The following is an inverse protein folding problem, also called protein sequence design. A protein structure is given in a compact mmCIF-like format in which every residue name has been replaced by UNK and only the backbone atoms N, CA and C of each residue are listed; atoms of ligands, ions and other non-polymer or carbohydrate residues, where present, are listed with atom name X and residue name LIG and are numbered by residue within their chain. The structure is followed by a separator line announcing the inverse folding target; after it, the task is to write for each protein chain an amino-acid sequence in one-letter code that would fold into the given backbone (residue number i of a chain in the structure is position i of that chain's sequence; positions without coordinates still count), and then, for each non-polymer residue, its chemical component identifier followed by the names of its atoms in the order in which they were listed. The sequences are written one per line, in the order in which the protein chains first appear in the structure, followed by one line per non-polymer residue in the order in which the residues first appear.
data_IF_451553128686
#
_entry.id   IF_451553128686
#
_cell.length_a   1.000
_cell.length_b   1.000
_cell.length_c   1.000
_cell.angle_alpha   90.00
_cell.angle_beta   90.00
_cell.angle_gamma   90.00
#
_symmetry.space_group_name_H-M   'P 1'
#
loop_
_entity.id
_entity.type
_entity.pdbx_description
1 polymer ?
#
# COMPACT_ATOMS: atom_id res chain seq x y z
N UNK A 1 4.20 23.83 -61.92
CA UNK A 1 5.45 23.77 -61.13
C UNK A 1 4.34 23.04 -60.25
N UNK A 2 5.11 21.84 -60.11
CA UNK A 2 4.58 20.62 -60.18
C UNK A 2 4.45 20.24 -58.92
N UNK A 3 2.65 19.83 -58.49
CA UNK A 3 2.33 18.71 -57.62
C UNK A 3 3.32 17.61 -57.32
N UNK A 4 3.68 17.39 -57.98
CA UNK A 4 4.45 15.99 -57.91
C UNK A 4 6.01 16.54 -56.91
N UNK A 5 6.89 17.09 -57.29
CA UNK A 5 8.10 18.05 -56.57
C UNK A 5 7.57 18.19 -54.83
N UNK A 6 6.23 18.81 -55.16
CA UNK A 6 5.81 19.10 -53.24
C UNK A 6 5.74 18.09 -53.07
N UNK A 7 4.95 16.98 -53.35
CA UNK A 7 4.53 15.70 -52.90
C UNK A 7 5.98 14.80 -52.18
N UNK A 8 6.72 15.13 -53.16
CA UNK A 8 8.05 14.52 -52.80
C UNK A 8 9.06 15.41 -52.18
N UNK A 9 9.03 16.56 -51.87
CA UNK A 9 9.50 17.27 -50.91
C UNK A 9 8.74 17.26 -49.32
N UNK A 10 7.46 17.00 -49.03
CA UNK A 10 7.30 16.23 -48.12
C UNK A 10 7.24 15.32 -47.42
N UNK A 11 7.20 14.23 -48.27
CA UNK A 11 7.45 12.80 -48.24
C UNK A 11 8.98 12.67 -47.49
N UNK A 12 9.94 13.29 -48.13
CA UNK A 12 11.23 13.78 -47.45
C UNK A 12 11.43 14.45 -46.22
N UNK A 13 10.68 15.50 -45.56
CA UNK A 13 10.46 16.11 -44.99
C UNK A 13 10.25 15.22 -43.25
N UNK A 14 9.15 14.32 -43.65
CA UNK A 14 8.75 13.50 -42.90
C UNK A 14 9.37 12.25 -42.56
N UNK A 15 10.17 11.88 -43.95
CA UNK A 15 11.42 10.55 -42.78
C UNK A 15 11.94 11.61 -42.37
N UNK A 16 12.93 12.84 -42.35
CA UNK A 16 13.65 12.68 -41.89
C UNK A 16 13.24 13.53 -40.33
N UNK A 17 11.99 13.70 -40.03
CA UNK A 17 11.40 14.27 -38.45
C UNK A 17 11.22 12.59 -38.23
N UNK A 18 10.79 11.54 -38.97
CA UNK A 18 11.11 10.31 -38.37
C UNK A 18 12.43 9.73 -38.02
N UNK A 19 13.25 10.35 -38.76
CA UNK A 19 14.79 9.95 -38.20
C UNK A 19 15.29 10.56 -37.11
N UNK A 20 14.73 12.04 -37.24
CA UNK A 20 14.65 12.81 -35.80
C UNK A 20 14.27 12.19 -34.67
N UNK A 21 13.22 11.92 -34.94
CA UNK A 21 12.31 11.16 -33.73
C UNK A 21 13.14 9.99 -32.72
N UNK A 22 13.60 9.36 -34.29
CA UNK A 22 14.58 8.22 -33.94
C UNK A 22 15.56 8.64 -32.82
N UNK A 23 16.51 9.31 -33.23
CA UNK A 23 17.87 9.50 -32.62
C UNK A 23 17.22 10.18 -31.15
N UNK A 24 16.42 11.14 -31.15
CA UNK A 24 15.91 11.87 -30.02
C UNK A 24 15.34 10.52 -28.96
N UNK A 25 15.13 9.91 -29.27
CA UNK A 25 14.11 8.72 -28.17
C UNK A 25 14.83 7.83 -28.06
N UNK A 26 16.23 7.69 -28.42
CA UNK A 26 17.84 6.81 -28.90
C UNK A 26 18.22 7.82 -27.85
N UNK A 27 18.67 8.70 -27.67
CA UNK A 27 19.16 10.01 -27.02
C UNK A 27 18.86 10.20 -25.56
N UNK A 28 17.25 10.13 -25.67
CA UNK A 28 16.62 10.41 -24.38
C UNK A 28 16.47 9.37 -23.32
N UNK A 29 16.70 7.81 -24.15
CA UNK A 29 16.79 6.81 -22.80
C UNK A 29 18.03 6.43 -23.05
N UNK A 30 19.36 6.88 -23.83
CA UNK A 30 20.41 6.83 -23.09
C UNK A 30 20.94 7.39 -21.68
N UNK A 31 20.58 8.92 -22.32
CA UNK A 31 20.22 10.13 -20.67
C UNK A 31 19.39 8.94 -19.46
N UNK A 32 18.67 8.82 -19.44
CA UNK A 32 17.27 7.82 -18.67
C UNK A 32 18.12 6.52 -17.78
N UNK A 33 18.79 5.94 -18.87
CA UNK A 33 19.13 4.61 -18.43
C UNK A 33 20.25 5.62 -17.63
N UNK A 34 21.37 6.65 -17.89
CA UNK A 34 22.63 6.95 -17.14
C UNK A 34 21.99 7.57 -16.28
N UNK A 35 21.19 8.58 -16.21
CA UNK A 35 20.20 8.67 -14.78
C UNK A 35 20.06 7.83 -13.96
N UNK A 36 19.57 6.69 -13.98
CA UNK A 36 18.88 5.49 -13.64
C UNK A 36 19.69 5.05 -12.61
N UNK A 37 21.36 4.23 -13.39
CA UNK A 37 22.36 4.05 -13.69
C UNK A 37 23.05 4.26 -11.88
N UNK A 38 22.92 6.02 -12.08
CA UNK A 38 23.74 6.59 -11.50
C UNK A 38 22.78 6.67 -9.80
N UNK A 39 21.30 6.46 -9.82
CA UNK A 39 20.31 6.97 -8.74
C UNK A 39 20.64 4.62 -8.04
N UNK A 40 20.81 4.44 -8.54
CA UNK A 40 20.98 2.74 -8.51
C UNK A 40 22.20 2.52 -7.61
N UNK A 41 23.27 3.20 -8.24
CA UNK A 41 24.56 2.98 -7.62
C UNK A 41 24.31 3.45 -6.74
N UNK A 42 24.06 4.85 -6.54
CA UNK A 42 23.81 5.94 -5.37
C UNK A 42 22.91 5.08 -4.00
N UNK A 43 22.05 4.25 -4.07
CA UNK A 43 21.24 4.17 -2.97
C UNK A 43 21.66 2.15 -2.90
N UNK A 44 22.84 1.82 -3.94
CA UNK A 44 23.18 0.70 -3.36
C UNK A 44 23.91 0.02 -2.52
N UNK A 45 24.10 0.89 -1.77
CA UNK A 45 25.40 0.98 -0.18
C UNK A 45 24.13 0.14 0.68
N UNK A 46 24.85 -1.00 0.43
CA UNK A 46 24.17 -2.19 1.46
C UNK A 46 24.49 -2.30 2.36
N UNK A 47 23.99 -1.92 3.70
CA UNK A 47 24.35 -2.07 5.06
C UNK A 47 25.71 -1.50 5.60
N UNK A 48 26.27 -0.22 4.67
CA UNK A 48 27.86 -0.28 5.12
C UNK A 48 27.88 1.19 5.86
N UNK A 49 28.25 0.74 7.07
CA UNK A 49 28.74 1.98 7.93
C UNK A 49 27.75 2.28 8.56
N UNK A 50 27.72 3.29 9.49
CA UNK A 50 26.65 3.56 10.65
C UNK A 50 25.52 4.78 10.07
N UNK A 51 24.85 4.01 9.99
CA UNK A 51 22.94 4.65 9.86
C UNK A 51 23.17 6.50 10.23
N UNK A 52 23.46 6.74 11.43
CA UNK A 52 23.83 7.92 11.95
C UNK A 52 24.35 8.57 11.14
N UNK A 53 26.28 8.75 11.02
CA UNK A 53 26.89 9.01 9.88
C UNK A 53 26.24 9.82 8.61
N UNK A 54 25.53 8.45 8.23
CA UNK A 54 24.66 8.68 6.55
C UNK A 54 23.32 9.74 6.63
N UNK A 55 23.04 9.56 7.75
CA UNK A 55 21.74 10.77 8.01
C UNK A 55 22.40 11.96 8.59
N UNK A 56 23.03 12.20 8.90
CA UNK A 56 23.82 13.51 10.13
C UNK A 56 24.58 14.27 8.24
N UNK A 57 24.37 13.18 7.29
CA UNK A 57 25.13 14.43 5.80
C UNK A 57 23.82 14.38 5.08
N UNK A 58 22.58 14.34 5.27
CA UNK A 58 21.76 14.04 4.83
C UNK A 58 20.61 15.07 5.34
N UNK A 59 19.76 14.81 6.49
CA UNK A 59 19.01 14.67 7.50
C UNK A 59 19.53 15.19 8.88
N UNK A 60 20.55 15.93 9.17
CA UNK A 60 21.05 15.76 10.80
C UNK A 60 20.51 16.27 12.00
N UNK A 61 18.80 16.42 11.98
CA UNK A 61 18.38 16.68 13.07
C UNK A 61 17.77 15.25 13.40
N UNK A 62 16.95 14.63 12.34
CA UNK A 62 16.81 12.91 12.52
C UNK A 62 18.14 11.83 12.84
N UNK A 63 19.42 12.49 12.69
CA UNK A 63 20.91 11.72 12.78
C UNK A 63 21.00 11.46 14.47
N UNK A 64 20.39 12.94 15.04
CA UNK A 64 20.39 13.09 16.70
C UNK A 64 19.37 12.14 17.47
N UNK A 65 18.68 12.09 16.88
CA UNK A 65 17.32 10.77 17.65
C UNK A 65 17.52 9.53 17.14
N UNK A 66 18.79 9.20 16.50
CA UNK A 66 19.36 7.85 16.43
C UNK A 66 19.73 7.29 17.66
N UNK A 67 19.59 6.00 18.49
CA UNK A 67 20.32 5.71 18.96
C UNK A 67 20.91 4.27 18.88
N UNK A 68 22.29 3.94 19.09
CA UNK A 68 23.22 3.09 18.38
C UNK A 68 22.55 1.71 18.83
N UNK A 69 21.82 1.72 20.15
CA UNK A 69 21.26 0.51 20.49
C UNK A 69 20.44 0.23 19.83
N UNK A 70 19.67 0.63 19.34
CA UNK A 70 18.25 0.46 18.60
C UNK A 70 18.44 -0.32 17.41
N UNK A 71 19.57 -0.54 17.11
CA UNK A 71 20.31 -1.19 15.75
C UNK A 71 19.82 -0.64 14.65
N UNK A 72 19.98 0.23 14.32
CA UNK A 72 18.83 0.97 13.14
C UNK A 72 19.42 0.58 11.73
N UNK A 73 18.69 0.73 11.01
CA UNK A 73 18.97 0.76 9.51
C UNK A 73 17.95 1.38 8.54
N UNK A 74 18.51 2.25 7.88
CA UNK A 74 18.14 2.79 6.95
C UNK A 74 18.02 2.62 5.33
N UNK A 75 16.85 2.04 5.27
CA UNK A 75 16.72 1.71 3.39
C UNK A 75 15.77 2.72 2.62
N UNK A 76 17.00 2.84 1.40
CA UNK A 76 16.55 3.89 0.48
C UNK A 76 15.80 3.09 -0.66
N UNK A 77 14.66 4.13 -1.52
CA UNK A 77 13.92 3.49 -2.03
C UNK A 77 13.91 4.31 -3.31
N UNK A 78 13.81 4.23 -4.82
CA UNK A 78 13.12 5.29 -5.73
C UNK A 78 12.14 4.42 -5.82
N UNK A 79 11.29 6.05 -5.91
CA UNK A 79 9.76 6.27 -6.43
C UNK A 79 9.30 7.50 -7.53
N UNK A 80 8.10 7.81 -7.27
CA UNK A 80 7.61 8.29 -8.25
C UNK A 80 6.41 8.48 -8.99
N UNK A 81 5.81 9.16 -9.57
CA UNK A 81 5.42 9.21 -10.74
C UNK A 81 5.64 9.41 -12.03
N UNK A 82 6.73 10.77 -12.18
CA UNK A 82 7.54 10.92 -12.89
C UNK A 82 8.95 10.93 -13.21
N UNK A 83 9.67 10.21 -14.14
CA UNK A 83 11.00 10.27 -14.63
C UNK A 83 11.99 11.77 -14.89
N UNK A 84 13.21 11.76 -13.92
CA UNK A 84 13.54 11.34 -12.88
C UNK A 84 13.03 11.14 -11.56
N UNK A 85 13.40 9.51 -10.97
CA UNK A 85 12.90 8.99 -10.04
C UNK A 85 13.48 10.16 -8.29
N UNK A 86 12.21 10.45 -7.45
CA UNK A 86 12.84 10.77 -6.45
C UNK A 86 13.00 10.22 -5.60
N UNK A 87 14.23 9.98 -4.09
CA UNK A 87 14.88 8.78 -3.76
C UNK A 87 13.90 8.93 -2.14
N UNK A 88 13.01 8.17 -1.53
CA UNK A 88 12.93 7.91 -0.46
C UNK A 88 13.73 7.12 0.68
N UNK A 89 13.12 7.48 2.13
CA UNK A 89 14.01 6.37 2.79
C UNK A 89 13.09 5.99 3.82
N UNK A 90 13.03 4.90 4.55
CA UNK A 90 12.64 4.58 5.62
C UNK A 90 13.79 3.92 6.99
N UNK A 91 13.36 4.42 8.20
CA UNK A 91 14.38 3.86 9.48
C UNK A 91 13.56 2.37 9.60
N UNK A 92 14.10 1.48 9.77
CA UNK A 92 14.05 0.15 10.36
C UNK A 92 14.87 0.24 12.08
N UNK A 93 14.42 -0.67 12.64
CA UNK A 93 15.02 -0.85 13.96
C UNK A 93 15.15 -2.49 14.16
N UNK A 94 16.28 -3.55 14.28
CA UNK A 94 15.99 -4.77 14.49
C UNK A 94 16.46 -5.19 15.98
N UNK A 95 16.43 -4.23 16.75
CA UNK A 95 16.54 -4.44 18.20
C UNK A 95 15.22 -4.60 18.78
N UNK A 96 14.78 -4.91 20.21
CA UNK A 96 13.48 -5.00 20.53
C UNK A 96 13.75 -3.69 21.13
N UNK A 97 12.05 -2.75 20.35
CA UNK A 97 11.99 -1.55 21.14
C UNK A 97 10.74 -1.84 22.04
N UNK A 98 10.44 -0.79 23.14
CA UNK A 98 9.22 -1.59 24.31
C UNK A 98 8.29 0.04 23.04
N UNK A 99 7.21 -0.56 22.87
CA UNK A 99 5.82 -0.19 22.40
C UNK A 99 5.66 1.09 23.59
N UNK A 100 5.33 2.26 24.09
CA UNK A 100 5.04 2.44 25.27
C UNK A 100 2.98 2.42 24.94
N UNK A 101 2.89 3.22 23.44
CA UNK A 101 1.44 3.16 23.47
C UNK A 101 0.77 1.84 23.32
N UNK A 102 1.38 1.22 23.25
CA UNK A 102 1.16 -0.62 23.32
C UNK A 102 0.89 -0.96 24.34
N UNK A 103 2.03 -1.07 25.19
CA UNK A 103 1.99 -1.40 26.43
C UNK A 103 1.76 -1.23 27.54
N UNK A 104 1.61 0.36 27.84
CA UNK A 104 1.00 1.32 28.95
C UNK A 104 0.85 3.12 28.68
N UNK A 105 -0.06 3.10 27.58
CA UNK A 105 -0.21 4.28 26.98
C UNK A 105 -0.63 5.18 28.60
N UNK A 106 -0.44 5.09 29.65
CA UNK A 106 -0.40 6.17 30.52
C UNK A 106 0.10 7.53 30.54
N UNK A 107 -0.65 8.25 30.79
CA UNK A 107 0.33 9.67 31.42
C UNK A 107 1.26 9.31 32.33
N UNK A 108 2.69 9.78 32.32
CA UNK A 108 3.69 9.26 33.22
C UNK A 108 4.17 10.30 33.69
N UNK A 109 3.78 11.98 33.73
CA UNK A 109 3.56 12.80 34.54
C UNK A 109 2.95 13.34 35.71
N UNK A 110 1.53 12.40 35.79
CA UNK A 110 0.62 11.97 36.94
C UNK A 110 1.07 11.07 37.94
N UNK A 111 1.06 11.36 38.61
CA UNK A 111 2.04 10.73 39.94
C UNK A 111 0.25 9.37 40.30
N UNK A 112 -0.70 9.82 39.58
CA UNK A 112 -1.88 8.92 40.38
C UNK A 112 -1.77 7.54 39.18
N UNK A 113 -1.17 8.23 38.01
CA UNK A 113 -1.17 6.90 37.32
C UNK A 113 -0.18 5.55 37.28
N UNK A 114 0.59 6.02 38.03
CA UNK A 114 1.59 5.08 38.62
C UNK A 114 1.09 4.36 39.46
N UNK A 115 0.37 3.89 40.23
CA UNK A 115 -0.43 3.50 40.65
C UNK A 115 -0.73 1.91 39.66
N UNK A 116 -0.69 0.87 40.07
CA UNK A 116 -1.07 -0.18 39.67
C UNK A 116 -3.00 -0.53 39.19
N UNK A 117 -3.21 -1.13 38.14
CA UNK A 117 -4.45 -1.09 37.41
C UNK A 117 -5.05 -2.24 38.10
N UNK A 118 -6.25 -1.91 39.03
CA UNK A 118 -7.22 -2.96 39.44
C UNK A 118 -6.61 -3.84 39.28
N UNK A 119 -7.01 -4.29 37.51
CA UNK A 119 -6.83 -5.70 37.22
C UNK A 119 -5.42 -6.38 37.59
N UNK A 120 -4.60 -5.71 38.25
CA UNK A 120 -3.10 -6.26 38.29
C UNK A 120 -3.16 -6.95 40.13
N UNK A 121 -4.19 -6.07 40.84
CA UNK A 121 -4.57 -5.80 42.05
C UNK A 121 -4.88 -6.98 42.90
N UNK A 122 -6.13 -7.47 42.73
CA UNK A 122 -7.38 -8.50 42.32
C UNK A 122 -8.15 -8.46 41.70
N UNK A 123 -8.68 -9.85 41.32
CA UNK A 123 -9.46 -10.33 40.38
C UNK A 123 -11.49 -10.10 40.74
N UNK A 124 -11.32 -9.76 42.42
CA UNK A 124 -12.59 -9.58 43.06
C UNK A 124 -13.36 -8.69 43.23
N UNK A 125 -12.87 -7.19 43.02
CA UNK A 125 -12.87 -5.84 42.92
C UNK A 125 -13.15 -5.65 41.52
N UNK A 126 -14.89 -4.53 41.85
CA UNK A 126 -15.66 -3.76 40.66
C UNK A 126 -14.07 -3.06 39.89
N UNK A 127 -13.67 -3.41 38.80
CA UNK A 127 -12.64 -2.39 37.78
C UNK A 127 -13.06 -1.10 37.72
N UNK A 128 -12.54 -0.33 38.48
CA UNK A 128 -13.14 1.08 38.20
C UNK A 128 -12.93 1.45 37.00
N UNK A 129 -13.97 2.28 36.34
CA UNK A 129 -13.26 2.56 35.03
C UNK A 129 -12.29 3.40 34.44
N UNK A 130 -11.20 3.41 33.85
CA UNK A 130 -9.78 3.96 34.16
C UNK A 130 -10.22 5.28 33.21
N UNK A 131 -10.20 6.25 33.75
CA UNK A 131 -10.05 7.61 32.73
C UNK A 131 -9.04 7.85 31.89
N UNK A 132 -8.85 7.41 30.36
CA UNK A 132 -7.69 7.57 29.79
C UNK A 132 -7.46 8.75 28.84
N UNK A 133 -8.50 10.00 29.48
CA UNK A 133 -8.20 11.02 28.64
C UNK A 133 -6.81 11.69 28.16
N UNK A 134 -6.03 11.63 29.37
CA UNK A 134 -4.21 12.33 29.19
C UNK A 134 -3.55 11.15 29.09
N UNK A 135 -4.41 9.81 28.18
CA UNK A 135 -3.29 8.79 27.88
C UNK A 135 -2.83 9.29 26.33
N UNK A 136 -1.28 8.88 26.13
CA UNK A 136 -0.28 8.95 25.40
C UNK A 136 -0.81 8.41 24.09
N UNK A 137 -1.21 9.46 22.99
CA UNK A 137 -1.70 8.62 21.47
C UNK A 137 -0.50 8.22 20.62
N UNK A 138 -0.94 7.12 19.86
CA UNK A 138 0.41 7.09 19.00
C UNK A 138 -0.04 7.66 17.89
N UNK A 139 0.70 8.47 16.83
CA UNK A 139 0.63 8.76 15.87
C UNK A 139 1.56 8.00 14.86
N UNK A 140 1.26 7.21 13.62
CA UNK A 140 1.75 6.41 12.64
C UNK A 140 2.34 7.27 11.41
N UNK A 141 2.98 8.40 11.34
CA UNK A 141 3.70 8.97 10.31
C UNK A 141 5.20 7.60 9.84
N UNK A 142 4.58 6.68 9.49
CA UNK A 142 5.73 5.61 9.43
C UNK A 142 6.12 5.04 7.93
N UNK A 143 5.14 6.09 7.02
CA UNK A 143 5.25 6.23 5.63
C UNK A 143 6.74 6.41 5.21
N UNK A 144 7.05 6.35 3.86
CA UNK A 144 8.35 6.05 3.51
C UNK A 144 8.39 7.95 3.37
N UNK A 145 9.62 8.41 3.68
CA UNK A 145 10.05 9.73 3.61
C UNK A 145 10.61 10.23 2.22
N UNK A 146 10.57 11.52 1.68
CA UNK A 146 11.42 11.67 0.26
C UNK A 146 12.27 12.53 0.83
N UNK A 147 13.77 12.16 0.13
CA UNK A 147 15.21 12.79 0.71
C UNK A 147 14.58 14.40 0.52
N UNK A 148 14.01 15.25 -0.56
CA UNK A 148 14.01 16.27 -0.93
C UNK A 148 12.93 17.17 -0.06
N UNK A 149 12.40 17.28 0.27
CA UNK A 149 11.33 17.84 0.92
C UNK A 149 10.56 19.44 -0.19
N UNK A 150 12.16 19.84 -0.02
CA UNK A 150 11.84 21.46 -0.90
C UNK A 150 11.60 21.71 -2.30
N UNK A 151 11.24 20.52 -2.58
CA UNK A 151 11.13 20.51 -4.08
C UNK A 151 9.77 19.77 -4.43
N UNK A 152 9.11 19.24 -3.53
CA UNK A 152 8.27 18.51 -3.80
C UNK A 152 6.42 18.05 -3.53
N UNK A 153 5.96 19.53 -2.93
CA UNK A 153 4.86 20.21 -2.61
C UNK A 153 3.54 19.37 -3.44
N UNK A 154 3.89 18.84 -5.09
CA UNK A 154 3.26 19.07 -5.36
C UNK A 154 2.98 16.43 -5.33
N UNK A 155 3.63 16.29 -4.95
CA UNK A 155 4.16 14.92 -5.80
C UNK A 155 3.82 13.65 -4.03
N UNK A 156 3.50 14.69 -3.09
CA UNK A 156 2.62 14.43 -1.48
C UNK A 156 2.00 13.47 -2.24
N UNK A 157 0.95 13.77 -3.14
CA UNK A 157 -0.34 13.22 -3.44
C UNK A 157 0.01 11.38 -3.50
N UNK A 158 0.82 10.80 -3.56
CA UNK A 158 1.29 9.29 -3.88
C UNK A 158 1.61 9.26 -2.27
N UNK A 159 2.07 9.66 -1.71
CA UNK A 159 2.13 9.34 0.10
C UNK A 159 1.49 9.37 0.51
N UNK A 160 0.72 10.48 0.32
CA UNK A 160 -0.97 10.79 1.02
C UNK A 160 -1.77 9.51 1.28
N UNK A 161 -1.74 8.57 0.31
CA UNK A 161 -2.29 7.51 0.18
C UNK A 161 -2.11 6.09 1.08
N UNK A 162 -0.53 6.50 2.04
CA UNK A 162 0.39 5.71 2.49
C UNK A 162 0.07 6.22 4.05
N UNK A 163 -0.38 7.63 3.96
CA UNK A 163 -0.07 8.41 5.34
C UNK A 163 -1.91 7.94 5.79
N UNK A 164 -2.86 6.79 5.98
CA UNK A 164 -3.76 6.47 6.15
C UNK A 164 -3.54 7.03 7.95
N UNK A 165 -4.29 7.81 8.88
CA UNK A 165 -4.30 7.70 10.12
C UNK A 165 -4.67 7.03 10.20
N UNK A 166 -4.46 5.29 10.51
CA UNK A 166 -4.51 4.40 11.41
C UNK A 166 -4.29 4.85 13.05
N UNK A 167 -5.96 4.76 13.08
CA UNK A 167 -6.10 5.29 14.95
C UNK A 167 -5.90 3.57 14.79
N UNK A 168 -4.95 3.99 16.36
CA UNK A 168 -4.10 2.64 17.26
C UNK A 168 -4.50 2.90 18.50
N UNK A 169 -5.31 1.53 18.76
CA UNK A 169 -5.92 1.04 20.15
C UNK A 169 -5.11 -0.03 20.64
N UNK A 170 -4.58 0.62 21.99
CA UNK A 170 -3.64 -0.08 23.08
C UNK A 170 -3.87 -1.48 23.09
N UNK A 171 -5.14 -1.84 23.46
CA UNK A 171 -5.82 -2.97 23.60
C UNK A 171 -4.92 -4.63 22.19
N UNK A 172 -4.87 -4.94 22.40
CA UNK A 172 -4.07 -6.32 21.46
C UNK A 172 -5.36 -6.66 20.86
N UNK A 173 -6.16 -7.28 21.83
CA UNK A 173 -7.52 -7.90 21.21
C UNK A 173 -8.40 -6.62 20.30
N UNK A 174 -8.49 -6.06 20.73
CA UNK A 174 -9.26 -4.53 20.33
C UNK A 174 -8.70 -4.25 18.99
N UNK A 175 -7.47 -4.32 18.28
CA UNK A 175 -6.88 -4.12 17.36
C UNK A 175 -6.81 -5.66 16.31
N UNK A 176 -6.69 -6.69 16.91
CA UNK A 176 -7.02 -8.14 16.25
C UNK A 176 -8.33 -7.94 15.56
N UNK A 177 -9.09 -7.62 16.43
CA UNK A 177 -11.17 -7.17 15.82
C UNK A 177 -11.06 -5.74 14.91
N UNK A 178 -10.05 -4.79 15.06
CA UNK A 178 -9.95 -3.92 14.21
C UNK A 178 -9.40 -4.17 12.65
N UNK A 179 -8.90 -4.87 12.60
CA UNK A 179 -7.82 -5.91 11.66
C UNK A 179 -9.04 -7.21 11.00
N UNK A 180 -9.63 -7.58 11.62
CA UNK A 180 -10.66 -8.79 10.99
C UNK A 180 -11.69 -8.08 10.50
N UNK A 181 -12.36 -6.76 10.97
CA UNK A 181 -13.38 -6.14 10.68
C UNK A 181 -13.17 -4.68 9.10
N UNK A 182 -11.50 -4.96 9.09
CA UNK A 182 -11.46 -3.98 8.36
C UNK A 182 -11.05 -4.90 7.31
N UNK A 183 -10.91 -6.47 7.12
CA UNK A 183 -10.33 -7.71 6.18
C UNK A 183 -12.12 -7.88 5.65
N UNK A 184 -12.83 -7.95 6.50
CA UNK A 184 -14.49 -8.51 6.22
C UNK A 184 -15.23 -7.10 5.18
N UNK A 185 -14.81 -5.55 5.48
CA UNK A 185 -14.94 -4.66 5.04
C UNK A 185 -14.60 -4.64 3.53
N UNK A 186 -13.25 -5.10 3.65
CA UNK A 186 -12.29 -4.79 1.56
C UNK A 186 -13.00 -5.94 1.04
N UNK A 187 -13.25 -7.18 1.65
CA UNK A 187 -14.02 -8.18 1.18
C UNK A 187 -15.14 -8.04 0.62
N UNK A 188 -15.97 -7.16 1.31
CA UNK A 188 -17.30 -6.77 0.84
C UNK A 188 -17.03 -5.54 -0.08
N UNK A 189 -16.68 -5.10 -0.02
CA UNK A 189 -16.05 -3.52 -0.55
C UNK A 189 -15.63 -4.19 -2.35
N UNK A 190 -14.78 -5.23 -2.48
CA UNK A 190 -13.75 -6.10 -4.05
C UNK A 190 -15.43 -6.93 -4.44
N UNK A 191 -16.20 -7.22 -3.14
CA UNK A 191 -17.40 -8.61 -4.12
C UNK A 191 -18.67 -7.43 -4.97
N UNK A 192 -18.51 -6.24 -4.12
CA UNK A 192 -19.68 -5.22 -4.21
C UNK A 192 -18.85 -4.54 -5.73
N UNK A 193 -17.55 -4.01 -5.71
CA UNK A 193 -17.45 -4.16 -7.16
C UNK A 193 -17.27 -4.99 -8.04
N UNK A 194 -16.67 -5.77 -8.06
CA UNK A 194 -17.22 -7.32 -8.56
C UNK A 194 -18.13 -7.41 -9.52
N UNK A 195 -19.22 -7.36 -8.63
CA UNK A 195 -20.81 -7.39 -9.34
C UNK A 195 -21.04 -6.08 -10.17
N UNK A 196 -20.64 -4.87 -9.25
CA UNK A 196 -21.36 -3.68 -10.57
C UNK A 196 -20.19 -3.62 -11.79
N UNK A 197 -18.99 -4.19 -11.92
CA UNK A 197 -18.57 -4.59 -12.93
C UNK A 197 -18.25 -5.65 -13.48
N UNK A 198 -19.78 -6.46 -13.17
CA UNK A 198 -20.00 -7.54 -14.19
C UNK A 198 -19.14 -9.13 -14.45
N UNK A 199 -18.23 -8.93 -13.22
CA UNK A 199 -16.65 -9.31 -13.28
C UNK A 199 -16.67 -10.69 -12.58
N UNK A 200 -18.10 -10.99 -11.75
CA UNK A 200 -18.22 -11.62 -11.02
C UNK A 200 -18.62 -13.19 -11.15
N UNK A 201 -18.24 -14.34 -11.32
CA UNK A 201 -18.49 -15.44 -11.69
C UNK A 201 -18.26 -16.35 -11.21
N UNK A 202 -19.36 -17.30 -11.10
CA UNK A 202 -19.36 -18.65 -9.94
C UNK A 202 -18.55 -19.48 -10.73
N UNK A 203 -17.87 -20.20 -9.92
CA UNK A 203 -16.94 -21.49 -10.25
C UNK A 203 -17.73 -22.64 -10.55
N UNK A 204 -18.97 -22.59 -11.30
CA UNK A 204 -19.53 -23.62 -11.62
C UNK A 204 -20.16 -23.85 -13.36
N UNK A 205 -20.09 -25.08 -13.86
CA UNK A 205 -20.96 -25.03 -15.38
C UNK A 205 -22.08 -25.15 -15.67
N UNK A 206 -22.99 -25.54 -14.14
CA UNK A 206 -24.18 -25.53 -13.93
C UNK A 206 -25.04 -23.58 -13.88
N UNK A 207 -26.12 -23.82 -14.99
CA UNK A 207 -26.80 -22.37 -14.49
C UNK A 207 -27.74 -22.33 -13.57
N UNK A 208 -28.15 -23.21 -12.92
CA UNK A 208 -29.11 -23.29 -11.69
C UNK A 208 -28.00 -22.67 -10.33
N UNK A 209 -26.96 -23.08 -10.24
CA UNK A 209 -25.89 -22.82 -9.23
C UNK A 209 -25.33 -21.92 -8.99
N UNK A 210 -25.19 -21.22 -10.79
CA UNK A 210 -25.00 -19.91 -10.84
C UNK A 210 -25.95 -18.63 -10.59
N UNK A 211 -26.83 -18.92 -11.57
CA UNK A 211 -28.00 -17.97 -10.11
C UNK A 211 -28.35 -17.58 -9.17
N UNK A 212 -28.51 -18.92 -7.88
CA UNK A 212 -28.56 -18.78 -6.74
C UNK A 212 -27.16 -18.20 -6.12
N UNK A 213 -26.25 -18.21 -6.80
CA UNK A 213 -25.00 -17.60 -6.00
C UNK A 213 -25.03 -16.14 -6.72
N UNK A 214 -25.37 -15.60 -7.95
CA UNK A 214 -25.61 -14.22 -8.03
C UNK A 214 -26.85 -13.61 -7.28
N UNK A 215 -27.60 -14.26 -6.88
CA UNK A 215 -29.18 -13.78 -6.29
C UNK A 215 -28.72 -13.78 -4.50
N UNK A 216 -27.35 -14.38 -3.75
CA UNK A 216 -27.18 -14.62 -2.91
C UNK A 216 -26.18 -13.51 -2.93
N UNK A 217 -25.25 -13.00 -3.36
CA UNK A 217 -24.50 -11.98 -3.62
C UNK A 217 -25.09 -10.82 -3.82
N UNK A 218 -26.71 -10.42 -4.22
CA UNK A 218 -27.36 -9.00 -4.29
C UNK A 218 -28.30 -9.58 -3.00
N UNK A 219 -28.59 -10.68 -2.46
CA UNK A 219 -29.29 -10.35 -1.15
C UNK A 219 -28.34 -10.00 0.22
N UNK A 220 -26.64 -9.83 0.15
CA UNK A 220 -25.83 -9.83 0.80
C UNK A 220 -25.50 -8.35 0.59
N UNK A 221 -25.48 -7.94 -0.79
CA UNK A 221 -24.99 -6.41 -0.96
C UNK A 221 -26.27 -5.43 -0.31
N UNK A 222 -27.41 -5.59 -0.47
CA UNK A 222 -28.42 -5.43 -0.04
C UNK A 222 -28.80 -5.31 1.56
N UNK A 223 -28.13 -6.17 2.21
CA UNK A 223 -27.82 -6.45 3.77
C UNK A 223 -26.95 -5.07 3.92
N UNK A 224 -26.05 -5.27 3.34
CA UNK A 224 -25.02 -4.57 3.77
C UNK A 224 -25.27 -2.73 3.46
N UNK A 225 -25.82 -2.31 2.45
CA UNK A 225 -26.60 -1.48 2.38
C UNK A 225 -27.43 -0.53 3.11
N UNK A 226 -28.01 -1.58 3.77
CA UNK A 226 -29.35 -1.22 4.85
C UNK A 226 -29.05 -1.66 6.34
N UNK A 227 -28.16 -2.55 6.55
CA UNK A 227 -27.73 -2.58 7.94
C UNK A 227 -26.58 -2.09 8.54
N UNK A 228 -25.27 -2.20 7.49
CA UNK A 228 -24.12 -1.76 7.10
C UNK A 228 -23.53 -2.45 7.11
N UNK A 229 -21.97 -3.32 7.96
CA UNK A 229 -21.37 -3.65 7.83
C UNK A 229 -21.19 -5.10 8.77
N UNK A 230 -22.44 -4.85 10.11
CA UNK A 230 -22.92 -5.53 10.70
C UNK A 230 -24.01 -6.24 10.54
N UNK A 231 -24.56 -6.32 9.29
CA UNK A 231 -26.05 -6.77 8.43
C UNK A 231 -25.30 -8.37 8.22
N UNK A 232 -24.29 -8.37 7.94
CA UNK A 232 -23.85 -9.68 7.37
C UNK A 232 -22.30 -10.50 8.31
N UNK A 233 -22.37 -11.67 8.31
CA UNK A 233 -21.32 -12.23 8.94
C UNK A 233 -20.00 -12.52 7.89
N UNK A 234 -19.17 -12.71 8.72
CA UNK A 234 -17.96 -12.82 7.81
C UNK A 234 -17.76 -14.30 7.17
N UNK A 235 -18.23 -15.22 7.98
CA UNK A 235 -18.27 -16.43 6.91
C UNK A 235 -19.79 -16.58 5.71
N UNK A 236 -20.19 -15.69 6.00
CA UNK A 236 -20.97 -15.98 4.47
C UNK A 236 -20.47 -14.75 3.42
N UNK A 237 -19.48 -13.89 3.67
CA UNK A 237 -19.18 -13.46 2.85
C UNK A 237 -17.79 -14.23 2.66
N UNK A 238 -17.20 -14.95 3.43
CA UNK A 238 -15.97 -15.99 3.33
C UNK A 238 -16.62 -16.84 2.01
N UNK A 239 -17.61 -17.41 2.56
CA UNK A 239 -18.21 -18.73 1.31
C UNK A 239 -19.04 -18.06 0.01
N UNK A 240 -19.76 -17.00 -0.21
CA UNK A 240 -19.80 -16.22 -1.14
C UNK A 240 -18.49 -16.07 -1.93
N UNK A 241 -17.72 -15.39 -1.69
CA UNK A 241 -16.02 -15.24 -2.49
C UNK A 241 -15.65 -16.71 -2.94
N UNK A 242 -15.59 -17.61 -2.15
CA UNK A 242 -15.11 -18.88 -1.92
C UNK A 242 -16.05 -19.63 -3.15
N UNK A 243 -17.39 -19.43 -3.51
CA UNK A 243 -18.16 -20.11 -5.21
C UNK A 243 -18.09 -18.94 -5.73
N UNK A 244 -17.60 -17.94 -5.92
CA UNK A 244 -17.61 -16.35 -6.79
C UNK A 244 -16.71 -16.49 -7.89
N UNK A 245 -15.46 -16.56 -7.12
CA UNK A 245 -14.17 -16.27 -7.87
C UNK A 245 -13.21 -17.45 -8.55
N UNK A 246 -12.98 -17.76 -9.08
CA UNK A 246 -11.40 -17.97 -9.48
C UNK A 246 -10.52 -17.21 -9.43
N UNK A 247 -10.54 -16.15 -8.66
CA UNK A 247 -8.90 -15.35 -8.07
C UNK A 247 -9.88 -15.22 -6.42
N UNK A 248 -9.16 -15.89 -5.79
CA UNK A 248 -9.09 -15.50 -4.35
C UNK A 248 -8.39 -14.26 -3.97
N UNK A 249 -9.29 -13.57 -3.10
CA UNK A 249 -8.94 -12.45 -2.59
C UNK A 249 -7.64 -12.34 -1.75
N UNK A 250 -7.62 -13.61 -0.88
CA UNK A 250 -6.69 -13.62 0.26
C UNK A 250 -5.33 -13.64 -0.52
N UNK A 251 -5.23 -14.39 -1.88
CA UNK A 251 -4.36 -14.99 -2.54
C UNK A 251 -3.66 -13.84 -3.74
N UNK A 252 -4.83 -13.06 -4.00
CA UNK A 252 -4.37 -11.85 -5.08
C UNK A 252 -3.81 -10.84 -3.94
N UNK A 253 -4.11 -10.37 -2.85
CA UNK A 253 -3.56 -9.30 -2.00
C UNK A 253 -2.20 -10.00 -1.49
N UNK A 254 -2.07 -10.99 -1.07
CA UNK A 254 -1.12 -11.66 -0.53
C UNK A 254 -0.06 -11.77 -2.34
N UNK A 255 -0.31 -12.29 -2.97
CA UNK A 255 0.53 -12.14 -4.19
C UNK A 255 1.07 -10.66 -4.64
N UNK A 256 0.18 -9.78 -4.94
CA UNK A 256 0.18 -8.54 -4.62
C UNK A 256 1.58 -7.83 -3.57
N UNK A 257 1.47 -8.05 -2.48
CA UNK A 257 2.11 -7.76 -1.51
C UNK A 257 3.48 -8.37 -1.74
N UNK A 258 3.39 -9.39 -2.25
CA UNK A 258 4.93 -10.05 -2.53
C UNK A 258 5.58 -9.67 -4.04
N UNK A 259 4.63 -9.51 -4.47
CA UNK A 259 4.98 -9.14 -6.05
C UNK A 259 5.45 -7.93 -6.26
N UNK A 260 4.92 -6.73 -4.81
CA UNK A 260 5.19 -5.44 -4.70
C UNK A 260 7.10 -5.47 -4.00
N UNK A 261 7.48 -6.62 -4.03
CA UNK A 261 8.75 -6.39 -3.59
C UNK A 261 9.43 -6.80 -4.46
N UNK A 262 11.08 -6.13 -5.03
CA UNK A 262 11.60 -6.51 -6.23
C UNK A 262 12.84 -7.60 -6.15
N UNK A 263 12.74 -8.29 -5.37
CA UNK A 263 12.92 -9.89 -5.23
C UNK A 263 12.32 -11.11 -6.08
N UNK A 264 11.06 -10.85 -6.24
CA UNK A 264 9.76 -11.79 -6.05
C UNK A 264 9.42 -10.87 -8.14
N UNK A 265 9.57 -9.89 -7.95
CA UNK A 265 8.82 -9.13 -9.04
C UNK A 265 9.27 -9.99 -10.08
N UNK A 266 10.58 -10.25 -10.28
CA UNK A 266 11.52 -10.68 -11.38
C UNK A 266 10.83 -12.19 -11.99
N UNK A 267 10.64 -13.09 -10.94
CA UNK A 267 9.80 -14.29 -11.55
C UNK A 267 8.39 -14.26 -11.74
N UNK A 268 7.74 -13.26 -12.01
CA UNK A 268 6.12 -13.37 -11.81
C UNK A 268 5.47 -13.42 -13.83
N UNK A 269 4.80 -14.75 -13.87
CA UNK A 269 4.09 -14.75 -15.24
C UNK A 269 2.93 -14.25 -14.62
N UNK A 270 2.29 -13.18 -15.63
CA UNK A 270 1.05 -12.55 -14.96
C UNK A 270 0.23 -13.56 -15.02
N UNK A 271 -1.14 -13.31 -14.80
CA UNK A 271 -2.45 -14.17 -14.61
C UNK A 271 -3.03 -13.13 -16.09
N UNK A 272 -3.60 -14.13 -17.25
CA UNK A 272 -3.86 -13.67 -18.35
C UNK A 272 -5.48 -13.69 -17.64
N UNK A 273 -5.61 -11.96 -18.31
CA UNK A 273 -7.08 -11.82 -18.28
C UNK A 273 -7.56 -12.36 -19.80
N UNK A 274 -8.31 -13.05 -19.18
CA UNK A 274 -9.26 -13.76 -20.68
C UNK A 274 -10.37 -12.73 -20.73
N UNK A 275 -10.18 -11.46 -21.90
CA UNK A 275 -10.65 -10.84 -22.76
C UNK A 275 -12.06 -11.00 -22.30
N UNK A 276 -13.06 -10.04 -22.27
CA UNK A 276 -14.80 -10.19 -22.53
C UNK A 276 -14.81 -10.83 -24.14
N UNK A 277 -15.31 -11.59 -24.59
CA UNK A 277 -15.78 -11.99 -25.93
C UNK A 277 -16.36 -10.34 -26.64
N UNK A 278 -15.15 -10.22 -27.53
CA UNK A 278 -15.72 -9.20 -28.83
C UNK A 278 -16.97 -9.41 -29.14
N UNK A 279 -18.00 -8.37 -28.61
CA UNK A 279 -19.48 -8.49 -29.60
C UNK A 279 -18.57 -8.14 -31.04
N UNK A 280 -18.66 -9.60 -31.75
CA UNK A 280 -18.60 -9.30 -33.12
C UNK A 280 -20.03 -8.67 -33.85
N UNK A 281 -19.73 -7.52 -33.84
CA UNK A 281 -20.97 -6.46 -34.74
C UNK A 281 -20.66 -6.75 -36.29
N UNK A 282 -22.02 -8.27 -36.47
CA UNK A 282 -22.71 -8.51 -37.40
C UNK A 282 -22.24 -7.12 -38.49
#
# INVERSE_FOLDING_TARGET
MDGIKYYEFFKQQKREEKAAIIIQRAWRRHVDIQVFTYYKNLIMFQRKGDPRILLKCIIPREAELLDAAAGIHVRFRLGGVTFPPNIYYKIFTHRPIADICANSPKDYVDQAAKQPLAKHIHNRVEVPKINCSGWYKRIENNGWRPLVQRLLKNMDVINAAEYKNLEFHYSRLRRKEEVEKRHKQRKIEWMRKMYYEGSLRAETKDPAAADLVQRATEGMIYSVEQHGLDGVMEWEVDELLKWTNALNFEEYTGNWSETGVSNSSCAWKGSQFVAPPSYQCD
#
